data_IF_332459985835
#
_entry.id   IF_332459985835
#
_cell.length_a   1.000
_cell.length_b   1.000
_cell.length_c   1.000
_cell.angle_alpha   90.00
_cell.angle_beta   90.00
_cell.angle_gamma   90.00
#
_symmetry.space_group_name_H-M   'P 1'
#
loop_
_entity.id
_entity.type
_entity.pdbx_description
1 polymer ?
#
# COMPACT_ATOMS: atom_id res chain seq x y z
N UNK A 1 38.57 13.55 -65.49
CA UNK A 1 38.10 12.55 -65.38
C UNK A 1 38.76 12.21 -63.85
N UNK A 2 37.51 13.30 -62.65
CA UNK A 2 37.47 12.73 -61.54
C UNK A 2 37.25 11.76 -60.88
N UNK A 3 37.76 11.02 -60.30
CA UNK A 3 37.16 9.60 -59.54
C UNK A 3 36.64 10.13 -58.23
N UNK A 4 35.49 9.34 -57.71
CA UNK A 4 34.03 9.24 -56.70
C UNK A 4 34.93 8.45 -55.86
N UNK A 5 34.47 9.23 -54.84
CA UNK A 5 35.38 8.82 -53.51
C UNK A 5 34.13 8.58 -52.76
N UNK A 6 33.71 7.47 -52.38
CA UNK A 6 32.53 7.22 -51.67
C UNK A 6 32.70 7.16 -50.07
N UNK A 7 32.25 8.14 -49.37
CA UNK A 7 32.68 7.77 -47.58
C UNK A 7 31.58 6.91 -47.50
N UNK A 8 31.91 5.90 -46.68
CA UNK A 8 31.16 5.11 -45.79
C UNK A 8 30.90 5.23 -44.23
N UNK A 9 29.39 5.91 -44.15
CA UNK A 9 29.34 6.61 -42.55
C UNK A 9 28.75 5.38 -42.03
N UNK A 10 29.90 4.57 -41.20
CA UNK A 10 29.25 3.35 -40.33
C UNK A 10 28.15 3.65 -39.36
N UNK A 11 26.78 3.63 -38.96
CA UNK A 11 26.07 4.33 -38.09
C UNK A 11 26.37 3.37 -36.81
N UNK A 12 26.99 3.09 -35.94
CA UNK A 12 27.15 2.70 -35.00
C UNK A 12 25.98 3.02 -33.36
N UNK A 13 24.80 1.92 -34.01
CA UNK A 13 23.94 1.96 -33.04
C UNK A 13 24.84 0.98 -31.90
N UNK A 14 25.24 1.68 -30.73
CA UNK A 14 25.17 1.44 -29.35
C UNK A 14 23.64 0.96 -28.88
N UNK A 15 23.22 -0.30 -28.42
CA UNK A 15 21.78 -0.64 -28.15
C UNK A 15 21.91 -0.39 -26.54
N UNK A 16 21.51 0.53 -26.13
CA UNK A 16 21.69 0.76 -24.76
C UNK A 16 20.53 -0.59 -24.03
N UNK A 17 21.57 -1.92 -23.52
CA UNK A 17 20.98 -2.91 -22.84
C UNK A 17 20.36 -2.30 -21.54
N UNK A 18 19.06 -1.97 -21.99
CA UNK A 18 18.08 -1.68 -20.24
C UNK A 18 18.34 -2.96 -19.67
N UNK A 19 19.31 -3.07 -18.38
CA UNK A 19 19.34 -3.91 -17.13
C UNK A 19 17.70 -4.64 -17.22
N UNK A 20 17.46 -5.50 -17.10
CA UNK A 20 16.07 -6.25 -16.70
C UNK A 20 15.67 -5.63 -15.33
N UNK A 21 14.58 -4.82 -14.62
CA UNK A 21 14.26 -4.94 -13.46
C UNK A 21 14.51 -5.87 -12.79
N UNK A 22 14.81 -6.34 -11.72
CA UNK A 22 15.09 -7.88 -10.63
C UNK A 22 13.20 -7.66 -10.74
N UNK A 23 12.88 -8.75 -11.07
CA UNK A 23 11.69 -9.41 -11.05
C UNK A 23 11.20 -10.23 -9.77
N UNK A 24 10.82 -9.19 -8.63
CA UNK A 24 10.54 -9.68 -7.67
C UNK A 24 9.63 -11.20 -7.50
N UNK A 25 10.21 -12.08 -7.12
CA UNK A 25 9.53 -13.37 -7.39
C UNK A 25 8.16 -13.67 -5.99
N UNK A 26 7.43 -12.39 -6.43
CA UNK A 26 6.45 -12.89 -5.59
C UNK A 26 5.17 -12.80 -6.33
N UNK A 27 4.29 -13.99 -6.84
CA UNK A 27 3.03 -14.07 -7.48
C UNK A 27 2.41 -12.35 -7.54
N UNK A 28 1.85 -12.08 -9.02
CA UNK A 28 1.25 -10.63 -8.95
C UNK A 28 0.33 -10.36 -7.62
N UNK A 29 0.42 -9.89 -6.61
CA UNK A 29 -0.65 -9.36 -5.84
C UNK A 29 -1.49 -8.50 -6.78
N UNK A 30 -2.52 -8.06 -6.59
CA UNK A 30 -3.37 -7.10 -6.35
C UNK A 30 -3.18 -5.69 -5.42
N UNK A 31 -3.35 -5.41 -6.54
CA UNK A 31 -3.53 -3.34 -5.44
C UNK A 31 -5.14 -3.01 -5.68
N UNK A 32 -5.67 -3.30 -4.25
CA UNK A 32 -7.05 -2.55 -4.76
C UNK A 32 -7.49 -1.33 -4.35
N UNK A 33 -8.14 -0.36 -5.83
CA UNK A 33 -7.93 0.37 -6.01
C UNK A 33 -9.67 1.30 -5.08
N UNK A 34 -9.50 1.94 -4.55
CA UNK A 34 -10.76 2.24 -3.42
C UNK A 34 -11.32 3.08 -4.01
N UNK A 35 -10.69 4.37 -4.73
CA UNK A 35 -11.33 5.17 -5.21
C UNK A 35 -12.45 6.37 -4.11
N UNK A 36 -11.18 6.70 -2.97
CA UNK A 36 -11.75 7.16 -2.26
C UNK A 36 -13.18 6.52 -1.07
N UNK A 37 -12.72 5.12 -1.64
CA UNK A 37 -14.30 4.44 -0.39
C UNK A 37 -13.96 4.40 1.03
N UNK A 38 -14.78 4.30 2.08
CA UNK A 38 -14.28 3.98 3.66
C UNK A 38 -13.76 2.40 3.84
N UNK A 39 -12.84 2.03 4.36
CA UNK A 39 -12.74 0.69 4.15
C UNK A 39 -12.42 0.42 5.77
N UNK A 40 -12.71 -0.74 6.23
CA UNK A 40 -12.11 -1.49 7.71
C UNK A 40 -11.41 -2.67 7.11
N UNK A 41 -10.29 -2.88 7.97
CA UNK A 41 -9.53 -4.24 7.93
C UNK A 41 -9.53 -4.90 8.98
N UNK A 42 -10.06 -6.10 8.85
CA UNK A 42 -9.94 -7.22 9.42
C UNK A 42 -9.43 -8.26 9.36
N UNK A 43 -8.56 -9.18 10.81
CA UNK A 43 -7.84 -10.35 10.38
C UNK A 43 -8.61 -11.43 9.46
N UNK A 44 -8.00 -12.31 9.21
CA UNK A 44 -8.60 -13.09 8.13
C UNK A 44 -10.04 -13.66 8.73
N UNK A 45 -9.56 -14.27 10.65
CA UNK A 45 -10.50 -15.06 11.82
C UNK A 45 -11.63 -13.49 11.70
N UNK A 46 -11.44 -12.63 11.05
CA UNK A 46 -12.79 -11.56 11.42
C UNK A 46 -12.25 -11.44 13.35
N UNK A 47 -11.36 -11.90 13.84
CA UNK A 47 -11.36 -11.80 15.84
C UNK A 47 -10.73 -10.35 15.94
N UNK A 48 -10.42 -9.56 15.01
CA UNK A 48 -9.68 -8.35 15.26
C UNK A 48 -9.51 -7.78 13.80
N UNK A 49 -10.13 -6.10 14.22
CA UNK A 49 -9.77 -5.09 13.23
C UNK A 49 -9.00 -4.08 13.63
N UNK A 50 -8.67 -3.49 12.61
CA UNK A 50 -7.97 -2.08 12.56
C UNK A 50 -8.46 -0.74 13.24
N UNK A 51 -7.69 -0.15 14.05
CA UNK A 51 -8.08 0.74 15.09
C UNK A 51 -7.15 1.89 15.46
N UNK A 52 -7.55 3.06 15.07
CA UNK A 52 -6.99 4.28 15.38
C UNK A 52 -7.59 5.26 15.65
N UNK A 53 -7.21 6.22 16.44
CA UNK A 53 -7.90 7.63 16.89
C UNK A 53 -7.35 8.91 16.06
N UNK A 54 -8.36 9.29 15.60
CA UNK A 54 -7.24 10.41 14.75
C UNK A 54 -7.37 11.49 15.08
N UNK A 55 -5.94 11.35 16.13
CA UNK A 55 -4.96 12.28 17.09
C UNK A 55 -3.14 12.00 16.83
N UNK A 56 -2.42 12.92 16.53
CA UNK A 56 -1.46 13.11 16.14
C UNK A 56 -0.64 11.87 17.44
N UNK A 57 0.68 10.65 16.84
CA UNK A 57 1.03 9.79 18.43
C UNK A 57 0.26 8.83 18.32
N UNK A 58 -0.87 8.73 18.42
CA UNK A 58 -1.76 7.47 18.54
C UNK A 58 -1.84 6.18 17.76
N UNK A 59 -1.45 5.28 18.01
CA UNK A 59 -0.97 3.67 17.59
C UNK A 59 -2.16 2.99 17.01
N UNK A 60 -1.76 2.58 15.78
CA UNK A 60 -2.69 1.57 15.21
C UNK A 60 -2.86 0.34 16.04
N UNK A 61 -3.76 -0.24 16.39
CA UNK A 61 -4.19 -0.90 17.17
C UNK A 61 -4.94 -2.16 16.86
N UNK A 62 -4.74 -3.06 17.37
CA UNK A 62 -5.78 -4.69 16.99
C UNK A 62 -6.94 -4.39 18.05
N UNK A 63 -8.24 -3.81 17.21
CA UNK A 63 -9.44 -4.21 18.19
C UNK A 63 -10.69 -5.04 17.87
N UNK A 64 -11.22 -4.89 18.57
CA UNK A 64 -12.61 -5.53 18.14
C UNK A 64 -13.91 -4.61 18.07
N UNK A 65 -13.45 -3.19 17.94
CA UNK A 65 -14.03 -2.22 17.13
C UNK A 65 -14.03 -1.39 16.55
N UNK A 66 -13.94 -1.91 14.93
CA UNK A 66 -13.28 -1.10 13.46
C UNK A 66 -13.50 0.21 13.29
N UNK A 67 -12.39 0.61 13.32
CA UNK A 67 -12.58 2.53 13.00
C UNK A 67 -12.15 1.80 11.12
N UNK A 68 -12.58 3.76 10.52
CA UNK A 68 -12.68 3.20 9.19
C UNK A 68 -11.14 4.26 8.33
N UNK A 69 -10.84 3.81 7.07
CA UNK A 69 -9.46 4.66 6.64
C UNK A 69 -10.18 4.38 5.31
N UNK A 70 -8.98 5.52 5.05
CA UNK A 70 -9.61 5.91 3.25
C UNK A 70 -7.91 5.70 2.59
N UNK A 71 -7.60 4.78 1.66
CA UNK A 71 -6.76 3.85 0.97
C UNK A 71 -6.59 4.96 -0.31
N UNK A 72 -5.68 6.18 0.14
CA UNK A 72 -5.48 6.86 -1.02
C UNK A 72 -4.16 6.50 -1.81
N UNK A 73 -4.68 5.78 -3.48
CA UNK A 73 -3.48 5.42 -3.71
C UNK A 73 -2.27 6.85 -4.66
N UNK A 74 -1.18 6.34 -4.50
CA UNK A 74 -0.17 7.15 -4.99
C UNK A 74 0.23 6.39 -6.48
N UNK A 75 0.07 7.36 -7.71
CA UNK A 75 0.91 6.93 -8.71
C UNK A 75 0.39 6.09 -9.46
N UNK A 76 1.06 5.65 -10.76
CA UNK A 76 1.59 4.18 -11.50
C UNK A 76 2.69 4.03 -11.88
N UNK A 77 3.19 3.18 -12.33
CA UNK A 77 3.14 2.19 -12.11
C UNK A 77 3.12 1.58 -11.06
N UNK A 78 4.44 2.09 -9.76
CA UNK A 78 4.41 1.78 -8.44
C UNK A 78 3.38 2.26 -7.74
N UNK A 79 2.31 1.36 -7.14
CA UNK A 79 1.64 1.60 -6.22
C UNK A 79 1.71 1.48 -4.74
N UNK A 80 1.96 2.86 -4.12
CA UNK A 80 1.97 3.42 -2.80
C UNK A 80 0.74 3.70 -2.43
N UNK A 81 -0.04 3.82 -1.44
CA UNK A 81 -0.95 4.32 -0.44
C UNK A 81 -0.70 4.74 1.04
N UNK A 82 -1.22 6.16 0.91
CA UNK A 82 -1.07 6.57 2.07
C UNK A 82 -2.78 6.62 2.78
N UNK A 83 -2.61 6.44 3.94
CA UNK A 83 -4.16 5.32 4.87
C UNK A 83 -3.90 6.97 5.74
N UNK A 84 -5.59 7.50 5.48
CA UNK A 84 -5.69 8.29 6.10
C UNK A 84 -7.08 7.72 7.26
N UNK A 85 -7.16 8.93 8.24
CA UNK A 85 -8.20 8.11 9.20
C UNK A 85 -9.68 8.84 8.58
N UNK A 86 -10.96 8.18 8.79
CA UNK A 86 -11.90 8.93 7.83
C UNK A 86 -12.31 9.64 8.76
N UNK A 87 -12.30 9.65 10.27
CA UNK A 87 -12.74 10.67 11.37
C UNK A 87 -11.86 12.09 11.04
N UNK A 88 -10.82 12.27 10.43
CA UNK A 88 -10.35 13.03 9.73
C UNK A 88 -9.30 12.91 9.05
N UNK A 89 -9.54 13.46 7.89
CA UNK A 89 -8.81 13.29 6.48
C UNK A 89 -7.02 14.37 6.34
N UNK A 90 -6.93 15.03 7.98
CA UNK A 90 -6.18 15.78 8.02
C UNK A 90 -4.64 15.33 8.75
N UNK A 91 -4.88 13.45 9.19
CA UNK A 91 -4.13 12.42 9.50
C UNK A 91 -3.90 11.37 8.89
N UNK A 92 -2.95 10.85 8.84
CA UNK A 92 -2.24 9.73 8.14
C UNK A 92 -1.83 8.35 8.95
N UNK A 93 -1.69 7.26 8.57
CA UNK A 93 -1.39 6.52 9.01
C UNK A 93 0.88 6.53 8.66
N UNK A 94 1.59 7.01 9.55
CA UNK A 94 2.46 6.98 9.80
C UNK A 94 3.93 5.93 10.31
N UNK A 95 4.79 5.42 9.92
CA UNK A 95 5.65 4.89 10.44
C UNK A 95 6.80 5.81 11.32
N UNK A 96 6.50 6.15 12.29
CA UNK A 96 7.35 7.06 13.50
C UNK A 96 7.61 6.05 14.71
N UNK A 97 9.06 5.88 14.85
CA UNK A 97 9.77 5.77 16.11
C UNK A 97 9.58 3.97 15.99
N UNK A 98 9.47 3.24 14.61
CA UNK A 98 9.77 1.95 14.25
C UNK A 98 8.21 1.25 14.33
N UNK A 99 7.44 2.46 14.63
CA UNK A 99 5.86 1.64 15.41
C UNK A 99 4.90 2.52 14.18
N UNK A 100 3.83 1.96 13.27
CA UNK A 100 2.41 2.18 13.15
C UNK A 100 1.99 3.69 13.82
N UNK A 101 1.88 4.47 13.66
CA UNK A 101 1.37 5.76 14.15
C UNK A 101 0.39 6.62 13.77
N UNK A 102 -0.56 7.40 14.23
CA UNK A 102 -1.44 8.62 13.28
C UNK A 102 -0.35 9.84 13.59
N UNK A 103 0.23 10.20 12.39
CA UNK A 103 0.52 11.67 11.73
C UNK A 103 -0.18 12.71 11.29
N UNK A 104 0.25 14.12 11.25
CA UNK A 104 -0.06 14.74 10.19
C UNK A 104 0.27 14.71 8.94
N UNK A 105 -0.88 14.17 8.00
CA UNK A 105 -1.21 14.09 6.67
C UNK A 105 0.21 15.17 5.90
N UNK A 106 1.41 13.85 5.14
CA UNK A 106 1.97 15.21 4.09
C UNK A 106 1.33 15.27 2.80
N UNK A 107 0.63 17.15 2.95
CA UNK A 107 -0.19 17.24 1.46
C UNK A 107 1.21 16.99 0.25
N UNK A 108 2.43 17.58 0.16
CA UNK A 108 3.50 17.13 -0.66
C UNK A 108 3.70 15.93 -1.27
N UNK A 109 3.12 14.95 -0.65
CA UNK A 109 3.69 13.49 -0.83
C UNK A 109 4.74 13.19 -0.93
N UNK A 110 5.66 13.79 0.15
CA UNK A 110 7.01 13.87 -0.24
C UNK A 110 7.91 12.66 1.15
N UNK A 111 6.81 12.68 1.97
CA UNK A 111 6.90 11.68 2.99
C UNK A 111 6.74 10.34 3.16
N UNK A 112 7.90 9.32 2.87
CA UNK A 112 7.69 8.10 2.42
C UNK A 112 7.36 7.26 3.68
N UNK A 113 7.59 7.85 4.82
CA UNK A 113 6.76 7.27 5.92
C UNK A 113 5.49 7.19 6.09
N UNK A 114 4.43 7.95 5.12
CA UNK A 114 3.12 7.68 4.88
C UNK A 114 2.93 6.89 3.53
N UNK A 115 3.63 6.47 3.40
CA UNK A 115 3.75 5.49 1.80
C UNK A 115 3.56 3.96 2.02
N UNK A 116 2.35 3.45 2.45
CA UNK A 116 2.45 1.55 2.40
C UNK A 116 2.15 1.25 1.51
N UNK A 117 2.64 -0.30 0.77
CA UNK A 117 2.56 -0.99 0.24
C UNK A 117 1.20 -1.82 0.18
N UNK A 118 -0.01 -2.50 -0.74
CA UNK A 118 -0.62 -3.06 -0.32
C UNK A 118 -0.82 -4.16 -1.39
N UNK A 119 -0.78 -5.22 -0.74
CA UNK A 119 -0.09 -6.98 -1.92
C UNK A 119 -1.66 -7.71 -1.15
N UNK A 120 -2.62 -7.84 -1.80
CA UNK A 120 -3.69 -8.55 -1.87
C UNK A 120 -3.36 -9.68 -2.33
N UNK A 121 -4.12 -11.26 -2.04
CA UNK A 121 -3.96 -12.25 -2.93
C UNK A 121 -5.54 -12.40 -3.92
N UNK A 122 -6.21 -11.50 -3.51
CA UNK A 122 -7.55 -11.02 -4.01
C UNK A 122 -8.37 -10.07 -4.31
N UNK A 123 -8.75 -8.90 -5.15
CA UNK A 123 -9.07 -7.77 -5.53
C UNK A 123 -10.14 -8.18 -6.21
N UNK A 124 -11.75 -7.33 -5.84
CA UNK A 124 -12.76 -7.14 -6.74
C UNK A 124 -12.61 -6.48 -7.91
N UNK A 125 -13.02 -7.13 -9.01
CA UNK A 125 -12.80 -6.24 -10.03
C UNK A 125 -13.91 -5.20 -9.86
N UNK A 126 -14.94 -5.28 -9.66
CA UNK A 126 -15.97 -4.24 -9.37
C UNK A 126 -15.17 -2.91 -8.99
N UNK A 127 -16.08 -1.81 -9.26
CA UNK A 127 -16.28 -0.79 -8.22
C UNK A 127 -16.35 -0.79 -6.71
N UNK A 128 -15.02 -0.47 -5.74
CA UNK A 128 -15.00 -0.50 -4.79
C UNK A 128 -16.63 0.34 -3.97
N UNK A 129 -16.52 1.56 -4.70
CA UNK A 129 -17.64 2.51 -4.07
C UNK A 129 -18.56 2.09 -4.05
N UNK A 130 -19.14 0.85 -4.98
CA UNK A 130 -20.57 -0.20 -5.01
C UNK A 130 -20.42 -1.37 -4.61
N UNK A 131 -19.71 -1.43 -3.67
CA UNK A 131 -19.37 -2.76 -2.74
C UNK A 131 -19.59 -2.53 -1.13
N UNK A 132 -20.67 -1.88 -0.86
CA UNK A 132 -20.70 -1.43 0.29
C UNK A 132 -21.05 -2.99 1.09
N UNK A 133 -20.22 -2.94 2.10
CA UNK A 133 -20.61 -4.14 2.99
C UNK A 133 -20.39 -5.00 2.76
N UNK A 134 -19.14 -5.13 1.69
CA UNK A 134 -18.75 -6.45 0.88
C UNK A 134 -17.02 -6.44 0.89
N UNK A 135 -16.72 -7.74 1.15
CA UNK A 135 -15.04 -8.16 1.10
C UNK A 135 -14.65 -7.79 -0.31
N UNK A 136 -14.01 -6.83 -0.64
CA UNK A 136 -13.18 -6.23 -1.85
C UNK A 136 -11.96 -6.65 -1.61
N UNK A 137 -11.45 -6.75 -0.83
CA UNK A 137 -9.75 -7.50 -1.11
C UNK A 137 -9.86 -8.36 0.27
N UNK A 138 -8.61 -9.55 -0.56
CA UNK A 138 -8.96 -10.58 0.90
C UNK A 138 -7.27 -10.61 0.74
N UNK A 139 -6.72 -11.19 2.10
CA UNK A 139 -5.45 -12.04 2.71
C UNK A 139 -4.04 -10.57 1.91
N UNK A 140 -4.42 -9.28 2.54
CA UNK A 140 -3.48 -8.43 2.31
C UNK A 140 -2.19 -8.14 3.12
N UNK A 141 -1.56 -7.91 2.81
CA UNK A 141 -0.22 -7.57 3.16
C UNK A 141 -0.27 -5.94 3.17
N UNK A 142 0.21 -5.42 4.67
CA UNK A 142 0.27 -4.23 4.81
C UNK A 142 1.96 -3.55 5.03
N UNK A 143 2.61 -3.22 3.70
CA UNK A 143 4.31 -3.17 4.15
C UNK A 143 4.54 -1.72 4.25
N UNK A 144 5.16 -1.33 5.30
CA UNK A 144 6.23 0.53 5.35
C UNK A 144 6.87 0.42 4.25
N UNK A 145 6.98 1.35 2.91
CA UNK A 145 7.95 1.68 2.20
C UNK A 145 8.93 2.10 2.48
N UNK A 146 9.37 2.31 3.64
CA UNK A 146 10.27 2.50 4.18
C UNK A 146 11.33 1.38 5.23
N UNK A 147 10.73 0.87 5.62
CA UNK A 147 11.63 -0.24 5.94
C UNK A 147 11.28 -1.56 5.86
N UNK A 148 10.14 -1.76 4.46
CA UNK A 148 9.85 -3.16 4.18
C UNK A 148 9.72 -3.92 5.29
N UNK A 149 8.70 -3.69 6.38
CA UNK A 149 8.32 -4.08 7.82
C UNK A 149 6.65 -4.39 6.91
N UNK A 150 6.11 -5.30 7.74
CA UNK A 150 4.60 -6.06 7.49
C UNK A 150 3.67 -5.44 8.83
N UNK A 151 2.96 -5.03 8.77
CA UNK A 151 1.61 -4.53 9.91
C UNK A 151 1.42 -5.98 10.41
N UNK A 152 0.96 -6.04 11.94
CA UNK A 152 0.51 -7.35 12.62
C UNK A 152 -0.09 -6.85 13.43
N UNK A 153 -1.05 -7.89 14.01
CA UNK A 153 -1.97 -7.94 14.70
C UNK A 153 -2.37 -8.77 15.75
N UNK A 154 -0.67 -9.06 15.88
CA UNK A 154 -0.20 -10.23 17.12
C UNK A 154 0.18 -9.43 18.14
N UNK A 155 0.16 -8.17 18.16
CA UNK A 155 0.08 -7.50 19.35
C UNK A 155 -1.02 -6.08 19.55
N UNK A 156 -0.99 -5.44 20.45
CA UNK A 156 -2.15 -4.40 20.60
C UNK A 156 -1.31 -3.19 21.48
N UNK A 157 -0.90 -2.26 20.73
CA UNK A 157 -0.99 -1.51 19.92
C UNK A 157 -0.01 -2.65 18.67
N UNK A 158 -0.54 -2.42 17.40
CA UNK A 158 0.42 -2.89 16.29
C UNK A 158 1.50 -2.59 15.82
N UNK A 159 2.59 -3.76 15.56
CA UNK A 159 3.60 -3.67 15.46
C UNK A 159 4.09 -3.65 14.03
N UNK A 160 5.41 -3.43 13.64
CA UNK A 160 5.95 -4.08 12.54
C UNK A 160 7.07 -5.40 12.61
N UNK A 161 7.03 -6.09 11.60
CA UNK A 161 7.48 -7.40 11.59
C UNK A 161 8.26 -7.70 10.40
N UNK A 162 8.98 -8.64 10.06
CA UNK A 162 9.35 -9.25 9.09
C UNK A 162 7.94 -9.71 8.02
N UNK A 163 8.24 -9.51 6.74
CA UNK A 163 6.84 -10.06 6.11
C UNK A 163 6.91 -11.46 5.66
N UNK A 164 6.55 -12.32 6.61
CA UNK A 164 6.44 -14.11 6.17
C UNK A 164 5.07 -14.51 5.68
N UNK A 165 4.21 -13.65 5.55
CA UNK A 165 2.79 -13.69 5.20
C UNK A 165 2.00 -15.01 6.40
N UNK A 166 2.32 -14.86 6.97
CA UNK A 166 1.82 -15.49 8.74
C UNK A 166 0.26 -14.50 8.94
N UNK A 167 -0.79 -15.58 9.64
CA UNK A 167 -2.26 -15.29 9.76
C UNK A 167 -2.11 -13.85 10.37
N UNK A 168 -1.45 -13.00 11.10
CA UNK A 168 -1.88 -12.11 11.94
C UNK A 168 -1.00 -10.91 11.29
N UNK A 169 -0.63 -11.21 9.97
CA UNK A 169 -0.09 -10.31 9.17
C UNK A 169 -1.23 -9.75 7.80
N UNK A 170 -1.92 -10.46 7.67
CA UNK A 170 -3.13 -10.51 6.50
C UNK A 170 -4.60 -10.30 7.38
N UNK A 171 -4.73 -9.34 6.44
CA UNK A 171 -5.61 -8.49 6.67
C UNK A 171 -7.12 -8.75 5.16
N UNK A 172 -8.39 -9.03 5.63
CA UNK A 172 -8.87 -9.16 4.59
C UNK A 172 -9.62 -7.14 4.74
N UNK A 173 -9.72 -6.85 3.84
CA UNK A 173 -10.75 -5.16 3.56
C UNK A 173 -11.79 -5.18 2.77
N UNK A 174 -12.57 -4.82 3.72
CA UNK A 174 -14.34 -4.06 3.56
C UNK A 174 -14.56 -3.00 3.12
N UNK A 175 -15.61 -2.99 2.32
CA UNK A 175 -15.91 -1.68 1.96
C UNK A 175 -17.23 -1.23 2.44
N UNK A 176 -17.06 -0.17 3.50
CA UNK A 176 -17.81 0.24 4.30
C UNK A 176 -18.54 1.96 3.84
N UNK A 177 -20.28 2.04 4.20
CA UNK A 177 -20.28 3.28 3.70
C UNK A 177 -19.97 4.40 4.95
N UNK A 178 -19.19 5.43 4.77
CA UNK A 178 -18.92 6.63 5.20
C UNK A 178 -20.02 6.89 6.70
#
# INVERSE_FOLDING_TARGET
MSSLTILFFALFLTAAIASPLAARDTPPGCHPNSAGSALTLSTMSGSVSWSAKAVVGNPLSASTSPLKFFFQQNGFPIVDYMVKTVESTNFALELNGGAPLIGNIDLSGSNVNQKWMVDCTFCTQNNISQEKNKVVAKRCSITSTTNMLCVTSLNSPMTLVACTSSGDELFDITAVPV
#
